data_IF_363073302094
#
_entry.id   IF_363073302094
#
_cell.length_a   1.000
_cell.length_b   1.000
_cell.length_c   1.000
_cell.angle_alpha   90.00
_cell.angle_beta   90.00
_cell.angle_gamma   90.00
#
_symmetry.space_group_name_H-M   'P 1'
#
loop_
_entity.id
_entity.type
_entity.pdbx_description
1 polymer ?
#
# COMPACT_ATOMS: atom_id res chain seq x y z
N UNK A 1 4.08 27.39 -0.94
CA UNK A 1 5.10 26.94 -1.56
C UNK A 1 5.21 25.33 -1.51
N UNK A 2 5.78 24.90 -3.10
CA UNK A 2 5.37 23.98 -3.18
C UNK A 2 7.01 23.03 -2.48
N UNK A 3 6.16 21.77 -2.09
CA UNK A 3 6.84 21.07 -1.62
C UNK A 3 8.41 20.57 -2.26
N UNK A 4 9.26 19.99 -1.19
CA UNK A 4 10.30 19.14 -2.33
C UNK A 4 9.81 17.93 -2.81
N UNK A 5 9.06 17.39 -2.48
CA UNK A 5 8.54 16.37 -3.33
C UNK A 5 7.73 16.27 -4.17
N UNK A 6 6.75 17.51 -4.38
CA UNK A 6 6.36 17.63 -5.30
C UNK A 6 7.56 18.79 -6.47
N UNK A 7 7.84 19.11 -6.42
CA UNK A 7 9.37 19.59 -7.10
C UNK A 7 9.91 18.54 -7.91
N UNK A 8 10.55 17.11 -6.80
CA UNK A 8 11.30 16.24 -7.59
C UNK A 8 10.41 15.55 -8.62
N UNK A 9 9.15 15.23 -8.02
CA UNK A 9 7.85 14.82 -8.87
C UNK A 9 7.83 15.28 -10.25
N UNK A 10 7.91 16.82 -10.92
CA UNK A 10 7.35 17.71 -11.44
C UNK A 10 8.65 17.20 -12.45
N UNK A 11 9.88 17.59 -12.03
CA UNK A 11 11.24 17.39 -12.71
C UNK A 11 11.60 16.18 -13.02
N UNK A 12 11.14 14.90 -12.34
CA UNK A 12 11.97 13.87 -13.09
C UNK A 12 10.32 13.58 -14.31
N UNK A 13 9.37 14.03 -14.12
CA UNK A 13 8.23 13.69 -15.37
C UNK A 13 8.53 14.46 -16.40
N UNK A 14 9.73 15.45 -16.49
CA UNK A 14 9.70 16.08 -17.53
C UNK A 14 7.66 16.91 -17.95
N UNK A 15 7.60 16.26 -19.28
CA UNK A 15 6.44 16.90 -20.34
C UNK A 15 5.55 16.74 -19.55
N UNK A 16 5.41 15.17 -18.22
CA UNK A 16 4.18 14.71 -18.41
C UNK A 16 3.97 15.40 -17.10
N UNK A 17 4.88 16.09 -16.26
CA UNK A 17 3.93 16.31 -15.24
C UNK A 17 2.74 16.34 -14.25
N UNK A 18 2.07 16.97 -14.83
CA UNK A 18 0.77 16.70 -14.63
C UNK A 18 -0.14 15.02 -14.49
N UNK A 19 0.34 14.10 -14.99
CA UNK A 19 0.20 12.58 -15.33
C UNK A 19 0.68 12.40 -14.12
N UNK A 20 1.90 12.85 -13.57
CA UNK A 20 2.83 12.41 -12.28
C UNK A 20 2.16 12.90 -11.11
N UNK A 21 1.91 14.30 -11.11
CA UNK A 21 0.96 14.78 -9.41
C UNK A 21 -0.08 13.93 -9.79
N UNK A 22 -1.50 13.29 -10.96
CA UNK A 22 -2.56 12.57 -10.72
C UNK A 22 -2.07 11.13 -10.56
N UNK A 23 -1.41 10.91 -10.99
CA UNK A 23 -0.57 9.09 -10.19
C UNK A 23 -0.25 9.45 -8.58
N UNK A 24 0.32 10.66 -8.34
CA UNK A 24 0.75 10.65 -6.83
C UNK A 24 -0.41 11.13 -6.24
N UNK A 25 -1.30 11.42 -6.45
CA UNK A 25 -2.69 12.15 -6.12
C UNK A 25 -3.82 10.93 -5.86
N UNK A 26 -3.58 9.81 -6.94
CA UNK A 26 -4.37 8.73 -7.08
C UNK A 26 -4.14 7.98 -5.80
N UNK A 27 -2.21 7.68 -5.12
CA UNK A 27 -1.91 6.69 -3.99
C UNK A 27 -2.14 7.39 -3.05
N UNK A 28 -1.83 8.74 -2.70
CA UNK A 28 -2.49 9.26 -1.66
C UNK A 28 -3.96 9.00 -1.10
N UNK A 29 -5.13 8.94 -2.39
CA UNK A 29 -6.45 8.37 -1.98
C UNK A 29 -6.41 7.20 -1.74
N UNK A 30 -5.67 6.46 -2.23
CA UNK A 30 -5.71 5.21 -1.93
C UNK A 30 -5.39 4.85 -0.56
N UNK A 31 -4.60 5.44 0.20
CA UNK A 31 -4.07 5.26 1.35
C UNK A 31 -4.91 5.55 1.84
N UNK A 32 -5.98 7.01 2.19
CA UNK A 32 -6.61 7.35 2.60
C UNK A 32 -8.18 6.51 2.84
N UNK A 33 -8.01 6.26 1.30
CA UNK A 33 -9.55 5.24 1.85
C UNK A 33 -9.15 4.00 2.77
N UNK A 34 -8.24 3.01 2.28
CA UNK A 34 -7.51 2.23 3.14
C UNK A 34 -7.92 2.38 4.90
N UNK A 35 -6.81 3.53 5.21
CA UNK A 35 -7.28 3.87 5.98
C UNK A 35 -8.37 3.88 6.90
N UNK A 36 -9.89 4.57 6.36
CA UNK A 36 -10.96 4.82 6.71
C UNK A 36 -11.57 3.13 6.73
N UNK A 37 -11.39 2.59 5.51
CA UNK A 37 -11.60 0.77 5.63
C UNK A 37 -11.14 0.05 6.67
N UNK A 38 -10.10 -0.18 7.29
CA UNK A 38 -9.29 -0.76 8.59
C UNK A 38 -9.88 -0.16 9.15
N UNK A 39 -10.25 1.13 9.65
CA UNK A 39 -10.81 1.11 10.91
C UNK A 39 -12.56 0.96 10.64
N UNK A 40 -12.86 0.88 9.95
CA UNK A 40 -14.45 0.18 9.48
C UNK A 40 -14.53 -0.97 9.89
N UNK A 41 -13.33 -1.89 9.42
CA UNK A 41 -13.95 -3.26 9.87
C UNK A 41 -13.51 -3.60 11.51
N UNK A 42 -12.59 -2.47 12.25
CA UNK A 42 -12.85 -2.40 14.08
C UNK A 42 -14.45 -2.38 14.45
N UNK A 43 -14.67 -1.17 13.73
CA UNK A 43 -16.22 -0.62 14.11
C UNK A 43 -17.33 -1.46 14.30
N UNK A 44 -16.92 -2.47 13.02
CA UNK A 44 -18.08 -3.73 12.49
C UNK A 44 -17.94 -4.47 13.55
N UNK A 45 -16.81 -4.85 14.22
CA UNK A 45 -16.53 -6.12 14.91
C UNK A 45 -16.77 -5.77 16.24
N UNK A 46 -16.87 -4.56 16.06
CA UNK A 46 -17.30 -4.09 18.45
C UNK A 46 -18.93 -3.88 17.72
N UNK A 47 -19.69 -3.77 16.82
CA UNK A 47 -21.29 -3.72 16.59
C UNK A 47 -21.52 -4.71 16.91
N UNK A 48 -20.74 -6.00 16.35
CA UNK A 48 -21.22 -7.22 16.57
C UNK A 48 -21.22 -7.86 17.97
N UNK A 49 -20.15 -7.74 18.15
CA UNK A 49 -19.78 -7.73 19.80
C UNK A 49 -20.98 -7.29 20.47
N UNK A 50 -21.30 -5.91 20.64
CA UNK A 50 -21.82 -5.42 21.02
C UNK A 50 -23.67 -5.78 20.86
N UNK A 51 -24.16 -6.05 19.61
CA UNK A 51 -25.23 -6.83 19.73
C UNK A 51 -25.92 -8.20 19.79
N UNK A 52 -24.47 -8.86 19.87
CA UNK A 52 -24.64 -10.31 21.28
C UNK A 52 -24.89 -9.60 22.45
N UNK A 53 -24.11 -8.73 22.88
CA UNK A 53 -24.18 -8.03 24.39
C UNK A 53 -25.84 -7.70 24.72
N UNK A 54 -26.34 -6.78 23.70
CA UNK A 54 -27.50 -6.49 24.06
C UNK A 54 -28.43 -7.83 24.30
N UNK A 55 -28.49 -8.63 23.76
CA UNK A 55 -29.52 -10.07 23.87
C UNK A 55 -29.38 -10.38 25.15
N UNK A 56 -27.99 -10.56 25.37
CA UNK A 56 -28.12 -11.41 26.76
C UNK A 56 -27.26 -10.46 27.99
N UNK A 57 -27.05 -9.59 28.03
CA UNK A 57 -26.64 -8.39 28.90
C UNK A 57 -26.08 -8.84 30.06
N UNK A 58 -25.08 -9.52 30.36
CA UNK A 58 -24.26 -9.86 30.91
C UNK A 58 -22.19 -9.59 30.45
N UNK A 59 -21.60 -9.62 31.24
CA UNK A 59 -20.18 -9.76 31.00
C UNK A 59 -19.38 -10.92 30.81
N UNK A 60 -20.13 -12.26 30.62
CA UNK A 60 -19.92 -13.52 30.05
C UNK A 60 -20.58 -13.09 28.69
N UNK A 61 -21.82 -12.68 28.20
CA UNK A 61 -21.77 -12.50 27.29
C UNK A 61 -21.14 -11.30 26.09
N UNK A 62 -19.99 -10.44 26.63
CA UNK A 62 -19.34 -9.97 26.14
C UNK A 62 -18.12 -10.79 25.23
N UNK A 63 -17.39 -11.54 26.52
CA UNK A 63 -16.49 -12.86 26.22
C UNK A 63 -16.37 -13.34 25.13
N UNK A 64 -18.10 -14.05 25.29
CA UNK A 64 -18.29 -15.32 24.17
C UNK A 64 -18.56 -14.23 22.58
N UNK A 65 -19.01 -13.17 22.86
CA UNK A 65 -19.21 -12.75 21.25
C UNK A 65 -17.92 -12.57 20.80
N UNK A 66 -17.12 -12.18 21.40
CA UNK A 66 -15.51 -11.96 21.06
C UNK A 66 -15.76 -13.13 20.68
N UNK A 67 -15.22 -13.99 21.57
CA UNK A 67 -14.71 -15.58 21.39
C UNK A 67 -15.55 -16.03 19.99
N UNK A 68 -17.16 -15.67 19.77
CA UNK A 68 -17.62 -15.93 18.05
C UNK A 68 -17.00 -15.55 17.21
N UNK A 69 -16.97 -13.88 17.32
CA UNK A 69 -16.63 -12.92 16.46
C UNK A 69 -15.21 -13.52 15.64
N UNK A 70 -13.90 -14.06 16.66
CA UNK A 70 -13.00 -14.69 16.22
C UNK A 70 -12.96 -16.22 15.43
N UNK A 71 -13.78 -17.09 16.38
CA UNK A 71 -14.01 -18.19 15.64
C UNK A 71 -14.37 -18.51 14.41
N UNK A 72 -15.48 -17.55 13.67
CA UNK A 72 -16.14 -17.31 12.89
C UNK A 72 -15.31 -16.72 12.03
N UNK A 73 -13.90 -16.51 12.14
CA UNK A 73 -13.05 -15.72 11.10
C UNK A 73 -13.67 -14.61 11.04
N UNK A 74 -14.24 -13.81 11.24
CA UNK A 74 -15.12 -12.73 10.36
C UNK A 74 -13.86 -11.47 10.74
N UNK A 75 -13.32 -11.04 11.65
CA UNK A 75 -12.49 -9.79 11.49
C UNK A 75 -11.00 -10.34 10.79
N UNK A 76 -10.94 -11.82 10.63
CA UNK A 76 -9.84 -11.75 9.91
C UNK A 76 -10.10 -11.79 8.40
N UNK A 77 -10.93 -12.49 7.91
CA UNK A 77 -11.46 -12.46 6.58
C UNK A 77 -11.81 -11.10 5.98
N UNK A 78 -12.53 -9.89 7.16
CA UNK A 78 -12.76 -8.71 7.02
C UNK A 78 -11.33 -7.78 6.49
N UNK A 79 -10.39 -8.14 7.27
CA UNK A 79 -8.96 -7.40 7.78
C UNK A 79 -8.24 -8.13 6.10
N UNK A 80 -8.51 -9.36 5.99
CA UNK A 80 -7.82 -10.39 4.94
C UNK A 80 -8.07 -9.53 3.31
N UNK A 81 -9.36 -9.60 3.53
CA UNK A 81 -10.26 -8.60 2.01
C UNK A 81 -9.68 -7.21 1.54
N UNK A 82 -9.61 -6.26 2.80
CA UNK A 82 -9.27 -4.79 3.11
C UNK A 82 -7.76 -4.64 2.78
N UNK A 83 -6.76 -5.99 3.02
CA UNK A 83 -5.25 -5.80 2.83
C UNK A 83 -5.25 -6.44 1.21
N UNK A 84 -6.04 -7.55 0.74
CA UNK A 84 -6.20 -7.65 -0.70
C UNK A 84 -6.38 -6.76 -1.68
N UNK A 85 -7.61 -5.47 -1.08
CA UNK A 85 -8.00 -4.51 -2.08
C UNK A 85 -6.72 -3.58 -2.00
N UNK A 86 -6.14 -3.65 -0.94
CA UNK A 86 -5.04 -2.48 -0.69
C UNK A 86 -3.74 -2.75 -1.78
N UNK A 87 -3.39 -4.11 -1.67
CA UNK A 87 -2.17 -5.17 -2.61
C UNK A 87 -2.93 -4.28 -3.79
N UNK A 88 -4.02 -4.78 -4.61
CA UNK A 88 -4.65 -4.41 -5.81
C UNK A 88 -5.01 -3.11 -6.50
N UNK A 89 -4.84 -2.27 -5.37
CA UNK A 89 -5.26 -0.84 -5.68
C UNK A 89 -3.97 -0.12 -5.57
N UNK A 90 -3.00 -0.45 -4.74
CA UNK A 90 -1.34 -0.18 -4.96
C UNK A 90 -0.80 -0.37 -6.13
N UNK A 91 -0.92 -1.76 -6.86
CA UNK A 91 -0.31 -2.29 -8.14
C UNK A 91 -1.11 -1.50 -9.34
N UNK A 92 -2.60 -1.23 -9.18
CA UNK A 92 -2.86 -0.15 -10.03
C UNK A 92 -2.52 1.15 -9.95
N UNK A 93 -2.25 1.83 -8.89
CA UNK A 93 -1.99 3.28 -8.80
C UNK A 93 -0.10 3.07 -9.75
N UNK A 94 0.77 2.06 -9.24
CA UNK A 94 2.06 1.65 -9.54
C UNK A 94 2.30 1.74 -11.25
N UNK A 95 1.68 1.25 -11.98
CA UNK A 95 1.16 1.22 -13.42
C UNK A 95 0.95 2.61 -14.01
N UNK A 96 -0.42 3.59 -13.68
CA UNK A 96 -1.21 3.84 -13.95
C UNK A 96 -0.10 5.03 -14.69
N UNK A 97 1.21 5.48 -14.89
CA UNK A 97 2.26 7.00 -14.72
C UNK A 97 2.69 6.14 -16.31
N UNK A 98 3.50 5.03 -16.01
CA UNK A 98 4.46 4.29 -17.27
C UNK A 98 3.07 3.77 -18.27
N UNK A 99 1.93 3.49 -18.02
CA UNK A 99 0.94 3.50 -18.84
C UNK A 99 0.72 4.44 -19.97
N UNK A 100 0.17 5.98 -19.03
CA UNK A 100 -0.33 6.62 -19.88
C UNK A 100 1.17 7.12 -20.86
N UNK A 101 2.38 7.45 -20.08
CA UNK A 101 3.19 7.84 -21.22
C UNK A 101 3.48 6.95 -22.25
N UNK A 102 3.74 4.90 -22.20
CA UNK A 102 4.09 4.65 -23.13
C UNK A 102 3.04 4.91 -24.17
N UNK A 103 1.74 4.49 -24.12
CA UNK A 103 0.63 4.94 -24.89
C UNK A 103 0.21 6.01 -25.75
N UNK A 104 1.00 6.81 -24.78
CA UNK A 104 1.14 8.17 -25.80
C UNK A 104 2.04 8.49 -26.40
N UNK A 105 3.48 7.86 -26.15
CA UNK A 105 4.54 8.15 -27.03
C UNK A 105 4.14 7.01 -28.58
N UNK A 106 3.45 5.91 -28.17
CA UNK A 106 3.91 4.36 -29.13
C UNK A 106 2.14 5.50 -30.08
N UNK A 107 0.94 6.18 -29.87
CA UNK A 107 0.29 6.76 -30.59
C UNK A 107 0.93 7.80 -31.43
N UNK A 108 2.15 8.59 -30.79
CA UNK A 108 2.54 9.05 -31.44
C UNK A 108 3.76 8.56 -32.46
N UNK A 109 4.19 8.28 -32.13
CA UNK A 109 5.08 6.99 -33.45
C UNK A 109 4.59 6.26 -34.42
N UNK A 110 2.61 6.33 -34.18
CA UNK A 110 2.17 5.30 -35.03
C UNK A 110 2.01 3.62 -34.72
N UNK A 111 2.21 3.12 -33.21
CA UNK A 111 2.38 1.99 -33.25
C UNK A 111 1.40 1.40 -32.56
N UNK A 112 0.31 0.59 -32.64
CA UNK A 112 -1.04 0.31 -31.79
C UNK A 112 -0.31 0.09 -30.49
N UNK A 113 -1.71 0.32 -29.20
CA UNK A 113 -1.69 0.40 -28.20
C UNK A 113 -1.95 -0.96 -27.68
N UNK A 114 -2.55 -1.47 -27.93
CA UNK A 114 -3.28 -2.54 -27.59
C UNK A 114 -2.75 -4.03 -26.97
N UNK A 115 -1.40 -4.06 -27.86
CA UNK A 115 -0.19 -5.23 -26.95
C UNK A 115 0.18 -4.29 -26.04
N UNK A 116 0.96 -3.36 -25.87
CA UNK A 116 1.28 -2.54 -24.81
C UNK A 116 0.25 -2.59 -22.90
N UNK A 117 -1.03 -2.39 -23.32
CA UNK A 117 -1.90 -2.43 -22.58
C UNK A 117 -1.97 -3.42 -22.00
N UNK A 118 -2.12 -5.12 -22.34
CA UNK A 118 -2.24 -6.15 -22.28
C UNK A 118 -0.81 -6.46 -21.16
N UNK A 119 0.24 -6.38 -21.86
CA UNK A 119 1.46 -6.19 -21.45
C UNK A 119 1.43 -5.36 -19.85
N UNK A 120 0.81 -3.88 -19.82
CA UNK A 120 0.83 -3.49 -18.24
C UNK A 120 0.10 -4.31 -17.38
N UNK A 121 -1.07 -5.03 -17.96
CA UNK A 121 -1.95 -5.81 -17.05
C UNK A 121 -1.21 -7.05 -16.71
N UNK A 122 -0.23 -7.75 -17.58
CA UNK A 122 -0.21 -8.89 -17.41
C UNK A 122 1.18 -7.93 -15.95
N UNK A 123 2.18 -7.41 -16.27
CA UNK A 123 2.83 -6.36 -15.36
C UNK A 123 1.93 -6.33 -13.97
N UNK A 124 0.71 -5.61 -13.61
CA UNK A 124 -0.13 -5.11 -12.81
C UNK A 124 -0.46 -7.33 -11.60
N UNK A 125 -0.71 -7.57 -12.68
CA UNK A 125 -0.83 -9.19 -11.97
C UNK A 125 0.20 -9.97 -11.48
N UNK A 126 1.09 -9.65 -12.06
CA UNK A 126 2.71 -10.10 -11.53
C UNK A 126 2.96 -9.47 -10.57
N UNK A 127 3.02 -7.98 -10.33
CA UNK A 127 3.08 -7.14 -8.82
C UNK A 127 2.27 -7.16 -8.19
N UNK A 128 1.09 -7.69 -7.90
CA UNK A 128 0.21 -8.79 -7.07
C UNK A 128 0.33 -10.01 -6.67
N UNK A 129 0.70 -10.71 -7.81
CA UNK A 129 1.41 -12.01 -7.16
C UNK A 129 2.75 -11.91 -6.44
N UNK A 130 3.53 -11.36 -6.73
CA UNK A 130 4.84 -10.87 -6.07
C UNK A 130 4.45 -10.48 -4.45
N UNK A 131 3.45 -9.64 -4.42
CA UNK A 131 3.65 -9.05 -2.87
C UNK A 131 2.85 -10.56 -1.94
N UNK A 132 2.25 -11.18 -2.64
CA UNK A 132 1.66 -12.82 -2.22
C UNK A 132 2.87 -13.87 -1.82
N UNK A 133 3.49 -13.66 -2.82
CA UNK A 133 4.50 -15.11 -2.60
C UNK A 133 5.80 -14.16 -1.90
N UNK A 134 5.77 -13.39 -0.94
CA UNK A 134 6.34 -12.60 -0.36
C UNK A 134 6.86 -13.14 1.39
N UNK A 135 7.91 -13.80 1.68
CA UNK A 135 8.31 -14.13 3.13
C UNK A 135 9.11 -13.21 3.74
N UNK A 136 8.55 -12.46 5.06
CA UNK A 136 9.24 -11.58 5.42
C UNK A 136 10.05 -11.69 6.02
N UNK A 137 10.82 -10.94 7.30
CA UNK A 137 12.28 -11.02 7.21
C UNK A 137 12.17 -11.93 9.04
N UNK A 138 11.00 -11.88 9.24
CA UNK A 138 10.53 -12.70 10.91
C UNK A 138 9.82 -14.17 10.09
N UNK A 139 10.20 -14.74 8.82
CA UNK A 139 9.22 -15.93 8.16
C UNK A 139 8.40 -15.92 8.01
N UNK A 140 7.27 -14.83 8.46
CA UNK A 140 5.59 -14.69 8.64
C UNK A 140 5.93 -14.40 7.03
N UNK A 141 4.05 -14.84 6.11
CA UNK A 141 3.82 -14.51 5.15
C UNK A 141 2.48 -13.40 5.69
N UNK A 142 1.99 -12.52 4.40
CA UNK A 142 1.17 -11.45 4.73
C UNK A 142 -0.54 -12.66 5.50
N UNK A 143 -0.67 -13.60 5.17
CA UNK A 143 -2.00 -14.31 5.73
C UNK A 143 -1.67 -14.79 7.37
N UNK A 144 -0.22 -15.32 7.42
CA UNK A 144 -0.17 -14.95 9.14
C UNK A 144 0.58 -13.86 9.87
N UNK A 145 0.56 -12.70 9.23
CA UNK A 145 0.53 -11.60 9.81
C UNK A 145 -0.95 -11.09 9.85
N UNK A 146 -2.22 -11.65 9.02
CA UNK A 146 -3.18 -10.79 9.23
C UNK A 146 -3.97 -11.62 10.19
N UNK A 147 -3.64 -12.69 10.28
CA UNK A 147 -4.12 -13.66 11.64
C UNK A 147 -3.61 -13.59 12.89
N UNK A 148 -2.41 -13.11 12.90
CA UNK A 148 -1.40 -12.49 14.49
C UNK A 148 -2.41 -11.18 14.56
N UNK A 149 -2.90 -10.03 13.96
CA UNK A 149 -2.78 -9.23 13.97
C UNK A 149 -4.63 -9.22 14.65
N UNK A 150 -5.57 -10.22 14.11
CA UNK A 150 -6.88 -10.34 14.49
C UNK A 150 -6.73 -11.22 15.88
N UNK A 151 -5.42 -12.23 16.08
CA UNK A 151 -5.42 -12.64 17.97
C UNK A 151 -5.04 -11.30 18.67
N UNK A 152 -4.01 -10.59 18.48
CA UNK A 152 -3.81 -10.05 19.35
C UNK A 152 -5.05 -8.69 19.46
N UNK A 153 -6.40 -8.80 18.45
CA UNK A 153 -7.29 -7.80 18.61
C UNK A 153 -8.11 -8.64 19.57
N UNK A 154 -8.67 -9.58 19.15
CA UNK A 154 -9.23 -10.26 20.07
C UNK A 154 -9.03 -10.37 21.35
N UNK A 155 -7.22 -10.37 21.54
CA UNK A 155 -7.25 -10.51 23.17
C UNK A 155 -7.00 -9.55 23.88
N UNK A 156 -6.84 -8.65 23.22
CA UNK A 156 -6.83 -6.55 23.81
C UNK A 156 -8.07 -6.20 23.60
N UNK A 157 -9.27 -7.20 23.28
CA UNK A 157 -10.52 -6.68 23.52
C UNK A 157 -11.21 -7.83 24.49
N UNK A 158 -10.77 -9.12 25.11
CA UNK A 158 -10.92 -10.48 26.16
C UNK A 158 -10.38 -9.23 27.40
N UNK A 159 -9.32 -8.40 26.92
CA UNK A 159 -8.42 -7.84 28.66
C UNK A 159 -9.43 -7.01 28.99
N UNK A 160 -9.87 -5.82 28.46
CA UNK A 160 -10.99 -4.85 29.02
C UNK A 160 -11.64 -5.34 29.46
N UNK A 161 -12.78 -6.13 28.66
CA UNK A 161 -13.64 -7.04 29.08
C UNK A 161 -13.74 -7.89 30.65
N UNK A 162 -12.21 -8.75 30.86
CA UNK A 162 -12.08 -9.38 31.91
C UNK A 162 -11.80 -8.22 33.27
N UNK A 163 -11.10 -7.43 32.79
CA UNK A 163 -11.05 -6.28 33.95
C UNK A 163 -11.62 -5.65 34.50
N UNK A 164 -12.65 -5.37 33.45
CA UNK A 164 -14.14 -5.17 34.29
C UNK A 164 -15.57 -6.00 34.85
N UNK A 165 -14.73 -7.35 35.17
CA UNK A 165 -15.18 -8.31 35.64
C UNK A 165 -15.50 -7.81 37.24
N UNK A 166 -16.90 -7.68 37.78
CA UNK A 166 -17.28 -7.20 39.05
C UNK A 166 -17.67 -5.52 38.90
N UNK A 167 -17.84 -4.84 37.39
CA UNK A 167 -17.79 -3.51 37.24
C UNK A 167 -19.46 -3.67 36.88
N UNK A 168 -20.24 -2.86 36.42
CA UNK A 168 -21.94 -2.60 36.18
C UNK A 168 -21.10 -3.36 34.33
N UNK A 169 -21.95 -4.10 33.81
CA UNK A 169 -21.57 -4.63 32.15
C UNK A 169 -22.28 -3.46 31.23
N UNK A 170 -22.74 -2.50 31.76
CA UNK A 170 -23.32 -1.33 30.66
C UNK A 170 -21.77 -0.48 30.18
N UNK A 171 -21.40 -0.37 31.70
CA UNK A 171 -19.67 0.59 32.07
C UNK A 171 -18.92 -0.45 31.34
N UNK A 172 -18.66 -1.82 31.11
CA UNK A 172 -18.12 -2.79 30.47
C UNK A 172 -18.06 -2.62 28.85
N UNK A 173 -19.04 -2.59 28.49
CA UNK A 173 -19.46 -2.40 26.87
C UNK A 173 -19.03 -0.88 26.55
N UNK A 174 -19.16 -0.06 27.62
CA UNK A 174 -19.04 1.74 27.11
C UNK A 174 -17.25 1.46 26.99
N UNK A 175 -16.60 1.28 28.11
CA UNK A 175 -15.22 0.97 28.13
C UNK A 175 -14.47 0.65 26.83
N UNK A 176 -15.02 -0.97 26.38
CA UNK A 176 -14.98 -1.54 24.91
C UNK A 176 -14.65 -0.56 23.91
N UNK A 177 -16.18 0.37 23.79
CA UNK A 177 -16.75 0.93 22.62
C UNK A 177 -15.42 2.17 22.30
N UNK A 178 -15.28 2.80 23.71
CA UNK A 178 -14.38 3.45 23.92
C UNK A 178 -12.90 3.31 23.25
N UNK A 179 -12.48 2.28 23.86
CA UNK A 179 -10.97 1.71 23.55
C UNK A 179 -10.99 1.64 21.62
N UNK A 180 -11.80 0.83 21.33
CA UNK A 180 -12.25 0.57 20.06
C UNK A 180 -12.28 2.18 19.15
N UNK A 181 -12.71 2.72 19.40
CA UNK A 181 -12.83 4.05 18.50
C UNK A 181 -11.76 5.16 18.91
N UNK A 182 -11.52 5.37 20.17
CA UNK A 182 -10.49 6.36 20.87
C UNK A 182 -9.51 5.88 21.04
N UNK A 183 -8.77 4.83 21.15
CA UNK A 183 -7.51 4.28 21.81
C UNK A 183 -7.57 4.29 23.14
N UNK A 184 -6.44 3.71 24.09
CA UNK A 184 -6.40 3.36 25.21
C UNK A 184 -6.05 5.03 25.75
N UNK A 185 -5.64 6.06 25.09
CA UNK A 185 -5.29 6.75 26.13
C UNK A 185 -6.86 7.71 27.01
N UNK A 186 -8.10 7.99 25.83
CA UNK A 186 -8.56 7.96 26.02
C UNK A 186 -10.23 7.40 26.95
N UNK A 187 -9.91 6.43 26.60
CA UNK A 187 -10.18 5.10 27.82
C UNK A 187 -10.01 5.52 29.03
N UNK A 188 -8.49 5.83 29.22
CA UNK A 188 -8.09 5.81 30.37
C UNK A 188 -8.30 7.32 31.04
N UNK A 189 -8.80 8.01 30.48
CA UNK A 189 -9.16 9.81 31.25
C UNK A 189 -10.74 8.89 31.58
N UNK A 190 -11.25 8.54 30.38
CA UNK A 190 -13.06 8.07 31.03
C UNK A 190 -13.17 7.08 31.84
N UNK A 191 -11.89 5.94 32.41
CA UNK A 191 -12.45 4.83 33.03
C UNK A 191 -11.39 4.36 33.79
N UNK A 192 -10.51 5.43 34.75
CA UNK A 192 -9.20 4.93 34.70
C UNK A 192 -9.23 4.12 35.84
N UNK A 193 -10.31 3.69 37.16
CA UNK A 193 -9.96 2.51 37.95
C UNK A 193 -10.02 0.63 36.87
N UNK A 194 -10.56 1.25 36.24
CA UNK A 194 -10.68 0.08 34.66
C UNK A 194 -9.08 -0.40 34.15
N UNK A 195 -9.28 0.54 33.85
CA UNK A 195 -7.64 0.99 33.19
C UNK A 195 -6.26 0.99 33.95
N UNK A 196 -6.17 1.47 35.41
CA UNK A 196 -5.25 1.05 36.29
C UNK A 196 -4.99 -0.66 36.26
N UNK A 197 -6.22 -1.18 36.82
CA UNK A 197 -6.03 -2.88 36.40
C UNK A 197 -5.21 -3.78 35.44
N UNK A 198 -5.58 -2.79 34.21
CA UNK A 198 -4.67 -3.22 32.52
C UNK A 198 -3.63 -2.66 33.04
N UNK A 199 -2.88 -1.57 33.10
CA UNK A 199 -0.96 -1.41 33.24
C UNK A 199 -1.10 -1.37 31.80
N UNK A 200 0.35 -1.94 31.25
CA UNK A 200 0.77 -1.89 30.52
C UNK A 200 0.31 -2.80 29.21
N UNK A 201 -0.85 -3.51 29.49
CA UNK A 201 -0.62 -4.95 28.52
C UNK A 201 -2.16 -4.31 27.24
N UNK A 202 -1.69 -3.52 27.04
CA UNK A 202 -2.53 -3.16 25.79
C UNK A 202 -2.32 -2.18 25.11
N UNK A 203 -2.26 -2.37 23.56
CA UNK A 203 -2.11 -1.37 22.56
C UNK A 203 -2.40 -0.03 22.98
N UNK A 204 -1.96 0.79 22.62
CA UNK A 204 -2.54 2.05 22.26
C UNK A 204 -4.09 2.52 21.38
N UNK A 205 -3.67 2.31 20.24
CA UNK A 205 -4.55 1.74 19.25
C UNK A 205 -4.58 0.40 18.77
N UNK A 206 -6.09 0.25 18.38
CA UNK A 206 -6.23 -1.40 18.62
C UNK A 206 -5.60 -1.75 17.10
N UNK A 207 -5.98 -1.16 16.00
CA UNK A 207 -6.22 -1.35 14.65
C UNK A 207 -4.91 -0.24 14.19
N UNK A 208 -4.02 0.08 14.73
CA UNK A 208 -2.55 0.88 14.68
C UNK A 208 -1.43 -0.58 13.57
N UNK A 209 -1.83 -2.04 14.25
CA UNK A 209 -1.10 -2.95 13.55
C UNK A 209 -1.76 -3.07 12.16
N UNK A 210 -2.91 -3.03 11.66
CA UNK A 210 -3.86 -3.27 10.68
C UNK A 210 -3.53 -2.49 9.44
N UNK A 211 -3.55 -1.09 10.01
CA UNK A 211 -3.03 -0.25 9.17
C UNK A 211 -1.47 0.01 8.83
N UNK A 212 -0.83 0.16 10.06
CA UNK A 212 0.28 0.01 9.05
C UNK A 212 1.18 -1.50 8.22
N UNK A 213 0.36 -2.86 8.35
CA UNK A 213 0.07 -3.91 7.64
C UNK A 213 0.07 -3.07 6.22
N UNK A 214 -1.57 -2.34 6.02
CA UNK A 214 -2.32 -2.37 4.84
C UNK A 214 -1.19 -0.84 4.51
N UNK A 215 -0.74 -0.29 4.74
CA UNK A 215 -0.08 0.84 3.92
C UNK A 215 1.22 0.30 3.77
N UNK A 216 1.73 -0.24 4.09
CA UNK A 216 3.27 -1.33 3.90
C UNK A 216 2.82 -1.78 2.63
N UNK A 217 1.71 -2.81 2.85
CA UNK A 217 1.51 -3.77 1.55
C UNK A 217 0.88 -3.00 0.48
N UNK A 218 0.48 -2.06 0.42
CA UNK A 218 -0.26 -0.83 -0.68
C UNK A 218 0.67 -0.11 -1.56
N UNK A 219 1.89 0.19 -0.62
CA UNK A 219 3.47 0.72 -0.72
C UNK A 219 4.13 -0.29 -1.61
N UNK A 220 4.36 -1.55 -0.97
CA UNK A 220 4.99 -2.44 -1.60
C UNK A 220 4.43 -2.52 -3.08
N UNK A 221 3.32 -3.03 -3.40
CA UNK A 221 2.70 -3.58 -4.60
C UNK A 221 2.96 -2.37 -5.77
N UNK A 222 2.27 -0.69 -5.07
CA UNK A 222 2.66 0.04 -5.43
C UNK A 222 4.30 0.60 -6.13
N UNK A 223 5.27 0.10 -5.59
CA UNK A 223 6.45 -0.52 -5.87
C UNK A 223 7.01 -0.82 -6.87
N UNK A 224 6.74 -2.01 -6.42
CA UNK A 224 6.78 -3.41 -7.63
C UNK A 224 6.48 -3.37 -9.29
N UNK A 225 4.91 -2.71 -8.56
CA UNK A 225 4.49 -2.65 -10.36
C UNK A 225 5.24 -1.43 -10.98
N UNK A 226 5.26 0.07 -10.08
CA UNK A 226 6.02 1.29 -10.68
C UNK A 226 7.42 0.84 -11.27
N UNK A 227 8.26 -0.66 -10.75
CA UNK A 227 9.35 -1.08 -11.14
C UNK A 227 9.31 -1.61 -12.30
N UNK A 228 8.16 -3.09 -12.36
CA UNK A 228 7.59 -3.65 -13.33
C UNK A 228 7.24 -3.29 -14.64
N UNK A 229 6.22 -2.41 -14.58
CA UNK A 229 6.06 -1.14 -15.28
C UNK A 229 6.84 -0.75 -16.18
N UNK A 230 7.89 0.45 -15.32
CA UNK A 230 8.66 1.30 -15.94
C UNK A 230 9.86 0.21 -17.01
N UNK A 231 10.41 -1.57 -16.37
CA UNK A 231 10.94 -2.47 -17.16
C UNK A 231 10.23 -2.41 -18.40
N UNK A 232 8.83 -2.62 -18.50
CA UNK A 232 7.74 -3.00 -19.62
C UNK A 232 8.23 -1.74 -20.68
N UNK A 233 7.83 -0.20 -19.95
CA UNK A 233 7.89 0.73 -20.67
C UNK A 233 8.86 0.79 -21.83
N UNK A 234 8.56 1.29 -23.32
CA UNK A 234 9.38 1.55 -24.19
C UNK A 234 10.36 3.22 -23.47
N UNK A 235 9.81 3.80 -23.19
CA UNK A 235 10.08 5.28 -22.46
C UNK A 235 10.70 5.59 -21.90
N UNK A 236 10.27 4.39 -20.30
CA UNK A 236 11.20 4.68 -18.86
C UNK A 236 12.35 3.44 -18.78
N UNK A 237 13.44 3.94 -18.25
CA UNK A 237 14.49 3.44 -18.46
C UNK A 237 14.93 3.45 -17.10
N UNK A 238 14.56 4.57 -16.17
CA UNK A 238 15.04 5.08 -14.95
C UNK A 238 14.06 5.48 -14.05
N UNK A 239 14.15 5.16 -12.84
CA UNK A 239 12.69 5.89 -11.63
C UNK A 239 13.51 6.81 -10.55
N UNK A 240 13.18 7.48 -10.07
CA UNK A 240 13.72 8.30 -8.83
C UNK A 240 12.75 7.94 -7.52
N UNK A 241 13.70 7.34 -6.49
CA UNK A 241 13.53 7.66 -4.87
C UNK A 241 12.93 8.89 -4.80
N UNK A 242 12.07 9.39 -4.73
CA UNK A 242 11.00 10.47 -3.93
C UNK A 242 10.91 10.44 -2.46
N UNK A 243 11.22 11.48 -1.36
CA UNK A 243 11.21 11.49 -0.51
C UNK A 243 9.45 12.23 -0.20
N UNK A 244 8.95 11.69 0.90
CA UNK A 244 7.67 11.94 1.60
C UNK A 244 8.01 13.96 1.69
N UNK A 245 7.27 14.41 1.76
CA UNK A 245 7.36 15.92 2.65
C UNK A 245 6.49 15.64 3.91
N UNK A 246 6.24 14.90 4.36
CA UNK A 246 6.01 14.03 6.05
C UNK A 246 7.19 12.69 6.28
N UNK A 247 8.11 12.56 5.54
CA UNK A 247 9.23 11.96 6.01
C UNK A 247 9.71 12.32 7.58
N UNK A 248 9.40 11.85 9.16
CA UNK A 248 9.77 12.49 9.79
C UNK A 248 11.19 12.69 10.54
N UNK A 249 11.91 11.70 9.83
CA UNK A 249 13.40 11.73 10.52
C UNK A 249 14.73 11.41 9.16
N UNK A 250 15.69 11.39 9.57
CA UNK A 250 16.76 10.77 8.02
C UNK A 250 16.72 9.38 8.83
N UNK A 251 16.63 8.18 8.05
CA UNK A 251 16.45 6.91 7.56
C UNK A 251 17.34 6.30 6.12
N UNK A 252 17.18 5.09 6.20
CA UNK A 252 17.63 4.54 5.31
C UNK A 252 16.75 5.37 3.38
N UNK A 253 15.65 5.72 3.77
CA UNK A 253 15.17 6.62 2.55
C UNK A 253 15.67 7.80 2.18
N UNK A 254 16.87 8.66 3.31
CA UNK A 254 17.39 9.73 2.96
C UNK A 254 18.61 8.90 1.88
N UNK A 255 18.95 7.72 2.41
CA UNK A 255 20.03 7.28 1.60
C UNK A 255 19.58 7.07 0.03
N UNK A 256 18.57 6.22 0.27
CA UNK A 256 18.18 6.31 -1.45
C UNK A 256 18.05 7.26 -2.24
N UNK A 257 17.18 8.40 -1.49
CA UNK A 257 16.96 9.49 -2.23
C UNK A 257 18.13 10.57 -2.61
N UNK A 258 19.44 10.13 -2.30
CA UNK A 258 20.68 10.80 -2.35
C UNK A 258 21.51 9.68 -3.28
N UNK A 259 21.02 8.16 -3.56
CA UNK A 259 21.87 7.50 -3.92
C UNK A 259 21.71 7.48 -5.59
N UNK A 260 21.89 6.11 -6.45
CA UNK A 260 21.39 6.23 -7.61
C UNK A 260 23.25 6.56 -8.18
N UNK A 261 23.49 6.11 -9.44
CA UNK A 261 24.45 6.33 -10.41
C UNK A 261 25.27 7.95 -9.97
N UNK A 262 24.38 9.22 -9.84
CA UNK A 262 24.88 10.61 -9.93
C UNK A 262 24.28 11.18 -8.09
N UNK A 263 23.82 10.08 -7.36
CA UNK A 263 23.25 10.91 -6.32
C UNK A 263 22.65 11.91 -5.86
N UNK A 264 21.39 11.41 -6.99
CA UNK A 264 20.22 12.40 -7.43
C UNK A 264 18.91 11.65 -6.80
N UNK A 265 19.16 10.45 -6.87
CA UNK A 265 18.03 9.39 -6.38
C UNK A 265 17.27 8.68 -7.29
N UNK A 266 18.30 8.92 -8.62
CA UNK A 266 17.83 8.66 -10.06
C UNK A 266 18.72 6.97 -9.96
N UNK A 267 17.76 5.75 -10.19
CA UNK A 267 18.07 4.80 -10.59
C UNK A 267 17.94 4.02 -11.81
N UNK A 268 18.75 3.53 -12.52
CA UNK A 268 17.96 2.20 -13.37
C UNK A 268 16.31 1.73 -12.80
N UNK A 269 15.89 1.03 -13.40
CA UNK A 269 14.75 0.55 -12.88
C UNK A 269 14.86 -0.90 -12.89
N UNK A 270 16.11 -1.30 -13.10
CA UNK A 270 16.97 -2.57 -12.10
C UNK A 270 17.67 -2.99 -11.13
N UNK A 271 17.63 -1.59 -10.86
CA UNK A 271 19.00 -1.02 -9.73
C UNK A 271 17.92 -0.56 -8.41
N UNK A 272 16.78 0.27 -8.98
CA UNK A 272 16.14 0.60 -7.97
C UNK A 272 16.24 0.14 -6.37
N UNK A 273 16.40 0.46 -5.10
CA UNK A 273 15.90 -0.15 -4.32
C UNK A 273 14.62 -0.26 -3.88
N UNK A 274 14.42 -1.97 -3.07
CA UNK A 274 12.93 -2.02 -3.35
C UNK A 274 12.20 -1.19 -2.03
N UNK A 275 10.82 -0.85 -2.54
CA UNK A 275 10.31 -0.13 -1.75
C UNK A 275 8.83 -1.05 -1.52
N UNK A 276 8.07 -0.80 -0.02
CA UNK A 276 9.00 0.73 1.16
C UNK A 276 10.61 -0.29 1.77
N UNK A 277 10.76 1.10 1.81
CA UNK A 277 11.87 0.92 2.40
C UNK A 277 11.76 0.04 4.03
N UNK A 278 11.09 0.49 4.81
CA UNK A 278 10.59 0.13 6.22
C UNK A 278 8.88 0.21 6.28
N UNK A 279 8.48 -0.45 7.17
CA UNK A 279 6.75 -0.34 7.33
C UNK A 279 6.87 1.01 7.55
N UNK A 280 5.83 0.90 7.27
CA UNK A 280 4.70 2.52 7.25
C UNK A 280 5.51 3.69 6.88
N UNK A 281 6.50 3.60 5.33
CA UNK A 281 6.93 3.94 4.75
C UNK A 281 6.28 4.96 3.93
N UNK A 282 6.50 6.58 3.78
CA UNK A 282 5.32 7.05 2.87
C UNK A 282 6.03 7.48 1.93
N UNK A 283 7.51 7.45 1.20
CA UNK A 283 8.45 7.58 0.73
C UNK A 283 7.90 6.93 -0.79
N UNK A 284 8.13 7.43 -1.97
CA UNK A 284 7.44 6.80 -3.07
C UNK A 284 8.81 6.58 -4.17
N UNK A 285 8.28 5.71 -5.22
CA UNK A 285 9.10 5.41 -6.37
C UNK A 285 8.83 6.42 -7.76
N UNK A 286 9.41 7.16 -8.23
CA UNK A 286 8.69 7.44 -9.38
C UNK A 286 9.11 7.40 -10.51
N UNK A 287 8.35 7.49 -11.57
CA UNK A 287 9.22 6.50 -13.58
C UNK A 287 9.78 8.25 -13.47
N UNK A 288 10.79 7.84 -14.32
CA UNK A 288 11.68 9.00 -15.13
C UNK A 288 11.42 8.51 -16.45
N UNK A 289 10.96 9.27 -17.53
CA UNK A 289 10.59 9.15 -18.87
C UNK A 289 11.98 9.63 -19.13
N UNK A 290 12.75 8.95 -20.33
CA UNK A 290 13.44 9.42 -21.29
C UNK A 290 13.13 10.96 -22.26
N UNK A 291 13.91 10.90 -23.23
CA UNK A 291 13.67 12.21 -24.40
C UNK A 291 12.19 11.78 -25.44
N UNK A 292 11.72 12.24 -24.98
CA UNK A 292 10.32 11.71 -25.58
C UNK A 292 10.09 11.77 -26.84
N UNK A 293 10.25 13.27 -27.48
CA UNK A 293 11.17 13.89 -28.77
C UNK A 293 11.64 12.66 -29.49
N UNK A 294 13.14 12.45 -28.90
CA UNK A 294 14.13 11.81 -29.30
C UNK A 294 13.56 10.01 -29.89
N UNK A 295 12.72 9.59 -28.71
CA UNK A 295 12.20 8.37 -28.63
C UNK A 295 11.14 8.07 -29.78
N UNK A 296 10.37 8.89 -30.38
CA UNK A 296 9.19 8.78 -31.01
C UNK A 296 9.38 8.82 -32.14
N UNK A 297 10.35 9.77 -32.50
CA UNK A 297 11.82 9.51 -33.62
C UNK A 297 12.19 8.63 -34.26
N UNK A 298 13.17 7.84 -32.81
CA UNK A 298 13.55 6.43 -33.48
C UNK A 298 12.66 5.66 -33.27
N UNK A 299 11.53 5.17 -32.79
CA UNK A 299 10.71 4.38 -32.68
C UNK A 299 9.94 4.47 -34.49
N UNK A 300 9.58 5.88 -34.69
CA UNK A 300 9.28 5.46 -36.19
C UNK A 300 10.54 5.54 -37.32
N UNK A 301 11.92 5.56 -36.83
CA UNK A 301 12.99 5.08 -37.77
C UNK A 301 13.10 3.35 -37.54
N UNK A 302 12.93 3.09 -36.34
CA UNK A 302 12.89 1.41 -36.12
C UNK A 302 11.73 0.90 -37.11
N UNK A 303 10.17 1.37 -36.72
CA UNK A 303 9.10 1.17 -37.80
C UNK A 303 9.42 0.68 -39.06
N UNK A 304 10.19 1.22 -39.64
CA UNK A 304 10.49 1.37 -41.22
C UNK A 304 11.81 0.64 -41.30
N UNK A 305 12.56 0.55 -40.59
CA UNK A 305 13.90 -0.55 -40.38
C UNK A 305 14.11 -1.46 -38.95
N UNK A 306 13.41 -2.11 -38.71
CA UNK A 306 13.93 -2.52 -37.73
C UNK A 306 15.21 -2.44 -36.71
N UNK A 307 15.86 -3.33 -37.71
CA UNK A 307 17.48 -3.25 -37.39
C UNK A 307 18.21 -1.93 -36.91
N UNK A 308 17.56 -0.94 -36.92
CA UNK A 308 18.29 0.51 -37.06
C UNK A 308 18.27 0.87 -35.34
N UNK A 309 17.54 0.25 -34.78
CA UNK A 309 17.39 0.72 -33.52
C UNK A 309 17.24 -0.70 -32.23
N UNK A 310 18.82 -1.30 -32.01
CA UNK A 310 18.62 -2.53 -31.48
C UNK A 310 17.99 -2.57 -29.92
N UNK A 311 17.88 -1.93 -29.25
CA UNK A 311 17.35 -1.48 -28.01
C UNK A 311 15.85 -1.58 -28.23
N UNK A 312 15.08 -0.88 -29.11
CA UNK A 312 13.66 -0.73 -29.29
C UNK A 312 13.89 -1.92 -29.80
N UNK A 313 14.28 -3.06 -31.00
CA UNK A 313 13.84 -4.25 -31.33
C UNK A 313 13.90 -5.09 -29.94
N UNK A 314 15.28 -5.25 -29.20
CA UNK A 314 14.97 -5.88 -28.35
C UNK A 314 13.78 -5.60 -26.74
N UNK A 315 13.47 -4.39 -26.88
CA UNK A 315 12.42 -4.44 -26.42
C UNK A 315 11.28 -4.74 -26.96
N UNK A 316 10.88 -4.78 -28.12
CA UNK A 316 9.41 -5.22 -28.66
C UNK A 316 9.45 -6.65 -28.76
N UNK A 317 10.27 -7.37 -28.91
CA UNK A 317 10.84 -8.71 -28.91
C UNK A 317 10.27 -9.48 -27.20
N UNK A 318 10.50 -8.43 -26.34
CA UNK A 318 10.54 -9.06 -24.69
C UNK A 318 8.88 -8.36 -24.21
N UNK A 319 8.85 -7.28 -24.45
CA UNK A 319 7.80 -6.55 -23.78
C UNK A 319 6.29 -6.40 -24.43
N UNK A 320 6.58 -5.93 -26.04
CA UNK A 320 5.49 -6.10 -26.78
C UNK A 320 4.68 -7.12 -27.59
N UNK A 321 5.75 -7.39 -28.20
CA UNK A 321 5.23 -8.84 -29.28
C UNK A 321 4.71 -10.07 -28.46
N UNK A 322 5.05 -10.36 -27.57
CA UNK A 322 4.19 -11.80 -26.53
C UNK A 322 2.76 -11.28 -26.32
N UNK A 323 2.39 -10.01 -26.82
CA UNK A 323 1.19 -9.82 -26.21
C UNK A 323 0.34 -8.92 -27.93
N UNK A 324 1.19 -9.55 -28.67
CA UNK A 324 0.28 -9.72 -30.38
C UNK A 324 -0.68 -10.45 -30.18
N UNK A 325 -2.33 -10.16 -30.24
CA UNK A 325 -3.01 -11.51 -30.83
C UNK A 325 -4.07 -10.35 -29.75
#
# INVERSE_FOLDING_TARGET
MSSRELAEIKATAGRYKIQALESRKKLLRALATTDRHIARVYNNALQRVLAAYQANRGIESLLEAIDEDFKGSILFDDLRLEIENAISTGAAAGINFSEYVSLDVLRAAGIETAPMLKSFYFQRQRAVAACYAKIYKDGLTISNRIWRISQETRDSMKAIVQVGVGEDAVKVARALETYVNQGAAVTSAKFPNMMRRMGSRIPQNIDYNALRLARTELTAAYGEATIASAKASPAIKKVRWVLSNTHPRTDICDQYAHGGENGDGIYNAGDCPISPAHPNCLCTIQPAPEDIDSLIKRLKEWKKEPSSQKDIEKWYNSHYKPFEG
#
